data_IF_085423942683
#
_entry.id   IF_085423942683
#
_cell.length_a   1.000
_cell.length_b   1.000
_cell.length_c   1.000
_cell.angle_alpha   90.00
_cell.angle_beta   90.00
_cell.angle_gamma   90.00
#
_symmetry.space_group_name_H-M   'P 1'
#
loop_
_entity.id
_entity.type
_entity.pdbx_description
1 polymer ?
#
# COMPACT_ATOMS: atom_id res chain seq x y z
N UNK A 1 -47.46 33.08 23.55
CA UNK A 1 -48.19 32.47 22.57
C UNK A 1 -48.44 31.10 22.30
N UNK A 2 -48.87 29.79 22.88
CA UNK A 2 -50.87 29.90 22.57
C UNK A 2 -50.89 29.59 21.08
N UNK A 3 -50.59 28.68 20.72
CA UNK A 3 -51.62 27.45 20.58
C UNK A 3 -51.39 26.40 19.21
N UNK A 4 -51.27 25.15 19.61
CA UNK A 4 -52.17 24.10 19.50
C UNK A 4 -53.00 23.66 18.01
N UNK A 5 -52.52 22.45 17.52
CA UNK A 5 -53.41 21.54 16.98
C UNK A 5 -54.49 21.73 15.99
N UNK A 6 -54.53 21.07 14.82
CA UNK A 6 -55.65 19.79 14.35
C UNK A 6 -56.61 20.22 13.66
N UNK A 7 -57.03 19.92 12.70
CA UNK A 7 -58.06 19.72 11.86
C UNK A 7 -58.37 18.46 10.84
N UNK A 8 -59.42 17.43 10.52
CA UNK A 8 -59.25 16.52 9.50
C UNK A 8 -60.75 17.58 8.68
N UNK A 9 -61.16 16.74 7.77
CA UNK A 9 -62.72 15.81 7.34
C UNK A 9 -62.08 14.61 6.04
N UNK A 10 -62.70 13.85 6.07
CA UNK A 10 -63.72 13.66 5.55
C UNK A 10 -64.86 13.91 4.58
N UNK A 11 -65.01 12.63 3.31
CA UNK A 11 -65.39 11.65 3.38
C UNK A 11 -66.31 11.50 2.18
N UNK A 12 -66.24 10.23 1.39
CA UNK A 12 -67.10 9.89 0.99
C UNK A 12 -66.63 8.28 0.39
N UNK A 13 -68.45 7.49 0.65
CA UNK A 13 -68.16 6.01 -0.09
C UNK A 13 -68.22 6.20 -1.35
N UNK A 14 -68.65 5.27 -2.11
CA UNK A 14 -69.50 4.54 -3.14
C UNK A 14 -69.30 3.00 -3.52
N UNK A 15 -70.15 2.15 -2.79
CA UNK A 15 -70.30 0.55 -2.55
C UNK A 15 -71.43 0.21 -4.36
N UNK A 16 -70.52 -0.61 -4.97
CA UNK A 16 -71.62 -1.45 -5.23
C UNK A 16 -71.09 -2.71 -5.29
N UNK A 17 -71.78 -3.85 -5.15
CA UNK A 17 -71.89 -5.26 -4.97
C UNK A 17 -71.65 -6.23 -6.49
N UNK A 18 -71.07 -7.65 -5.97
CA UNK A 18 -70.93 -9.19 -6.61
C UNK A 18 -72.20 -9.05 -7.62
N UNK A 19 -72.15 -9.95 -8.38
CA UNK A 19 -71.34 -11.55 -7.83
C UNK A 19 -70.35 -12.28 -8.85
N UNK A 20 -70.00 -13.30 -8.45
CA UNK A 20 -69.86 -14.94 -8.90
C UNK A 20 -69.71 -15.10 -10.31
N UNK A 21 -68.30 -16.07 -10.87
CA UNK A 21 -68.01 -17.11 -10.63
C UNK A 21 -66.42 -17.79 -10.67
N UNK A 22 -65.92 -18.61 -10.55
CA UNK A 22 -65.44 -19.64 -10.45
C UNK A 22 -64.00 -19.73 -10.37
N UNK A 23 -63.75 -20.94 -9.63
CA UNK A 23 -62.36 -21.86 -9.41
C UNK A 23 -61.41 -21.95 -10.06
N UNK A 24 -60.09 -21.52 -9.89
CA UNK A 24 -59.29 -21.61 -9.85
C UNK A 24 -58.03 -21.72 -9.28
N UNK A 25 -57.44 -22.93 -8.28
CA UNK A 25 -56.73 -22.69 -7.69
C UNK A 25 -55.01 -23.19 -8.61
N UNK A 26 -54.25 -21.89 -8.25
CA UNK A 26 -53.26 -21.61 -8.79
C UNK A 26 -52.04 -21.29 -7.64
N UNK A 27 -51.83 -21.91 -6.91
CA UNK A 27 -50.68 -21.82 -6.22
C UNK A 27 -49.35 -21.22 -7.23
N UNK A 28 -49.07 -19.87 -7.18
CA UNK A 28 -47.78 -19.69 -7.82
C UNK A 28 -46.73 -19.33 -6.93
N UNK A 29 -45.43 -19.95 -6.74
CA UNK A 29 -44.60 -20.30 -5.88
C UNK A 29 -43.56 -19.03 -6.04
N UNK A 30 -43.60 -18.96 -4.27
CA UNK A 30 -42.44 -17.46 -3.76
C UNK A 30 -41.37 -18.22 -4.80
N UNK A 31 -40.46 -17.37 -5.27
CA UNK A 31 -39.06 -17.75 -6.34
C UNK A 31 -38.50 -16.38 -6.50
N UNK A 32 -37.13 -16.34 -6.44
CA UNK A 32 -36.57 -15.14 -6.38
C UNK A 32 -36.04 -13.80 -5.45
N UNK A 33 -35.88 -15.00 -4.10
CA UNK A 33 -34.76 -14.14 -3.69
C UNK A 33 -33.40 -14.34 -4.15
N UNK A 34 -32.62 -14.05 -5.03
CA UNK A 34 -31.36 -13.97 -5.07
C UNK A 34 -30.43 -12.66 -5.63
N UNK A 35 -29.80 -11.99 -4.15
CA UNK A 35 -28.70 -13.12 -4.63
C UNK A 35 -27.66 -12.00 -5.35
N UNK A 36 -27.37 -10.15 -4.48
CA UNK A 36 -26.24 -9.73 -5.07
C UNK A 36 -25.26 -9.96 -4.23
N UNK A 37 -24.66 -11.52 -4.25
CA UNK A 37 -23.46 -11.42 -3.47
C UNK A 37 -22.17 -10.96 -4.20
N UNK A 38 -21.81 -9.68 -3.74
CA UNK A 38 -20.59 -8.72 -3.93
C UNK A 38 -19.58 -9.11 -5.16
N UNK A 39 -19.48 -8.19 -6.34
CA UNK A 39 -18.68 -8.18 -7.40
C UNK A 39 -17.49 -7.89 -6.37
N UNK A 40 -16.76 -8.46 -5.63
CA UNK A 40 -15.48 -7.78 -5.48
C UNK A 40 -14.13 -8.62 -5.25
N UNK A 41 -14.44 -9.54 -5.65
CA UNK A 41 -13.24 -10.87 -5.56
C UNK A 41 -12.39 -10.48 -6.93
N UNK A 42 -12.30 -9.94 -8.04
CA UNK A 42 -11.98 -9.89 -9.23
C UNK A 42 -10.76 -8.90 -9.15
N UNK A 43 -10.24 -7.89 -8.61
CA UNK A 43 -9.01 -7.47 -8.71
C UNK A 43 -7.71 -8.30 -8.10
N UNK A 44 -7.24 -8.62 -8.98
CA UNK A 44 -5.48 -9.34 -8.84
C UNK A 44 -5.01 -8.41 -7.84
N UNK A 45 -4.93 -8.61 -7.16
CA UNK A 45 -4.19 -8.01 -5.52
C UNK A 45 -2.59 -8.52 -6.36
N UNK A 46 -1.88 -7.86 -7.56
CA UNK A 46 -0.44 -7.77 -7.80
C UNK A 46 0.11 -7.32 -7.42
N UNK A 47 0.46 -7.29 -5.80
CA UNK A 47 1.43 -7.34 -4.70
C UNK A 47 2.13 -8.46 -4.49
N UNK A 48 3.25 -8.31 -5.52
CA UNK A 48 4.47 -9.65 -5.40
C UNK A 48 5.00 -9.51 -4.01
N UNK A 49 5.47 -8.29 -4.25
CA UNK A 49 6.30 -7.89 -2.93
C UNK A 49 5.70 -6.92 -1.67
N UNK A 50 6.27 -7.67 -0.39
CA UNK A 50 5.82 -6.53 0.61
C UNK A 50 6.62 -5.62 0.61
N UNK A 51 6.92 -4.67 0.99
CA UNK A 51 7.39 -3.33 1.29
C UNK A 51 7.00 -3.11 2.94
N UNK A 52 7.71 -3.85 4.25
CA UNK A 52 7.33 -3.51 5.54
C UNK A 52 8.37 -2.48 5.71
N UNK A 53 7.43 -1.16 6.44
CA UNK A 53 8.14 -0.12 6.96
C UNK A 53 8.52 -0.43 8.22
N UNK A 54 9.58 0.04 9.08
CA UNK A 54 9.05 0.44 10.08
C UNK A 54 9.89 2.08 10.64
N UNK A 55 9.24 1.97 11.40
CA UNK A 55 9.71 3.83 11.97
C UNK A 55 10.05 3.87 13.87
N UNK A 56 11.30 3.87 13.41
CA UNK A 56 12.39 3.67 14.71
C UNK A 56 12.40 5.57 15.37
N UNK A 57 12.02 6.61 14.14
CA UNK A 57 12.45 7.88 14.61
C UNK A 57 12.04 8.79 15.97
N UNK A 58 12.23 9.71 16.29
CA UNK A 58 11.81 10.08 17.42
C UNK A 58 10.78 10.83 16.81
N UNK A 59 10.58 11.33 15.36
CA UNK A 59 9.54 11.92 14.89
C UNK A 59 8.78 11.73 13.74
N UNK A 60 7.69 11.49 13.30
CA UNK A 60 6.69 11.35 12.19
C UNK A 60 7.19 10.69 10.81
N UNK A 61 7.62 10.11 9.83
CA UNK A 61 7.59 9.18 8.96
C UNK A 61 6.62 8.78 8.05
N UNK A 62 6.95 9.55 6.97
CA UNK A 62 5.53 8.97 5.84
C UNK A 62 6.79 8.30 4.57
N UNK A 63 6.37 6.95 4.93
CA UNK A 63 6.80 6.20 3.58
C UNK A 63 6.51 6.65 2.35
N UNK A 64 7.42 6.68 1.35
CA UNK A 64 7.16 7.23 -0.15
C UNK A 64 7.70 5.69 -1.20
N UNK A 65 7.18 5.40 -2.18
CA UNK A 65 7.58 4.70 -3.23
C UNK A 65 7.24 4.84 -4.49
N UNK A 66 8.10 4.79 -5.78
CA UNK A 66 7.85 4.48 -6.97
C UNK A 66 8.50 3.60 -7.59
N UNK A 67 8.31 3.27 -8.95
CA UNK A 67 8.95 2.66 -10.37
C UNK A 67 9.51 4.02 -10.63
N UNK A 68 10.63 3.58 -11.16
CA UNK A 68 11.44 4.37 -12.33
C UNK A 68 10.58 4.89 -12.86
N UNK A 69 9.54 4.71 -13.66
CA UNK A 69 8.47 5.49 -14.36
C UNK A 69 6.70 5.59 -14.36
N UNK A 70 6.94 5.23 -12.68
CA UNK A 70 5.56 4.57 -11.98
C UNK A 70 5.31 6.04 -11.38
N UNK A 71 4.34 6.48 -11.06
CA UNK A 71 3.64 7.45 -10.52
C UNK A 71 4.26 7.24 -8.39
N UNK A 72 4.08 8.54 -7.98
CA UNK A 72 4.77 8.02 -6.57
C UNK A 72 3.36 7.97 -5.35
N UNK A 73 3.86 6.66 -5.13
CA UNK A 73 3.02 6.31 -4.23
C UNK A 73 3.17 6.16 -2.60
N UNK A 74 2.53 6.44 -1.58
CA UNK A 74 2.43 7.10 -0.18
C UNK A 74 2.07 6.06 0.66
N UNK A 75 2.26 5.98 1.57
CA UNK A 75 2.10 5.25 3.09
C UNK A 75 1.60 6.48 4.02
N UNK A 76 1.09 5.65 5.42
CA UNK A 76 0.69 7.03 6.37
C UNK A 76 1.77 7.24 7.10
N UNK A 77 1.40 8.31 7.51
CA UNK A 77 2.35 9.48 8.82
C UNK A 77 2.85 8.12 9.91
N UNK A 78 3.89 7.92 10.28
CA UNK A 78 4.10 6.98 11.51
C UNK A 78 4.79 7.12 12.16
N UNK A 79 3.74 7.23 12.88
CA UNK A 79 4.76 7.48 14.49
C UNK A 79 5.74 6.50 14.90
N UNK A 80 6.19 6.87 16.21
CA UNK A 80 7.89 5.85 16.55
C UNK A 80 7.43 4.35 17.15
N UNK A 81 7.98 3.52 16.57
CA UNK A 81 7.39 2.04 16.44
C UNK A 81 6.84 1.88 16.35
N UNK A 82 6.00 2.28 15.20
CA UNK A 82 4.57 2.03 14.25
C UNK A 82 5.67 1.26 13.15
N UNK A 83 4.74 -0.06 12.25
CA UNK A 83 5.19 -0.94 11.47
C UNK A 83 3.84 -1.17 10.25
N UNK A 84 3.90 -0.59 9.17
CA UNK A 84 2.89 -0.82 7.88
C UNK A 84 3.54 -1.35 6.90
N UNK A 85 2.43 -1.81 6.30
CA UNK A 85 2.75 -2.47 5.19
C UNK A 85 2.25 -2.08 3.75
N UNK A 86 2.84 -1.81 2.68
CA UNK A 86 2.63 -1.64 1.54
C UNK A 86 3.25 -2.59 0.35
N UNK A 87 2.74 -2.44 -0.97
CA UNK A 87 3.19 -3.52 -2.55
C UNK A 87 3.67 -2.74 -2.95
N UNK A 88 4.67 -3.84 -4.06
CA UNK A 88 5.07 -3.41 -5.18
C UNK A 88 5.01 -4.50 -5.73
N UNK A 89 4.47 -4.41 -7.79
CA UNK A 89 4.72 -6.07 -8.52
C UNK A 89 6.15 -6.09 -8.77
N UNK A 90 6.15 -7.87 -9.16
CA UNK A 90 7.36 -8.48 -9.04
C UNK A 90 8.25 -8.16 -10.62
N UNK A 91 7.85 -6.94 -10.81
CA UNK A 91 7.96 -5.88 -12.05
C UNK A 91 8.38 -4.73 -12.04
N UNK A 92 9.16 -4.08 -10.75
CA UNK A 92 9.28 -3.50 -9.71
C UNK A 92 10.65 -2.63 -10.25
N UNK A 93 11.16 -2.00 -11.47
CA UNK A 93 12.08 -1.62 -11.76
C UNK A 93 12.63 -0.18 -11.54
N UNK A 94 13.53 -0.25 -11.50
CA UNK A 94 14.51 1.49 -10.42
C UNK A 94 13.14 1.65 -9.72
N UNK A 95 12.80 0.63 -8.65
CA UNK A 95 12.70 1.20 -7.44
C UNK A 95 12.90 2.18 -6.93
N UNK A 96 12.40 3.24 -6.69
CA UNK A 96 12.87 3.75 -5.08
C UNK A 96 12.02 4.36 -4.32
N UNK A 97 12.42 3.98 -2.68
CA UNK A 97 11.91 4.07 -1.63
C UNK A 97 12.50 5.50 -0.66
N UNK A 98 11.76 6.09 -0.43
CA UNK A 98 12.38 6.88 1.25
C UNK A 98 11.16 7.35 2.18
N UNK A 99 11.57 7.90 3.25
CA UNK A 99 11.17 8.24 4.39
C UNK A 99 11.20 9.49 4.26
N UNK A 100 9.79 10.39 4.12
CA UNK A 100 9.64 11.91 3.77
C UNK A 100 9.27 12.42 5.48
N UNK A 101 10.29 13.03 6.17
CA UNK A 101 9.87 14.00 7.01
C UNK A 101 9.62 15.41 6.49
N UNK A 102 9.54 16.20 5.48
CA UNK A 102 9.47 17.79 5.11
C UNK A 102 10.85 17.64 4.62
N UNK A 103 11.96 17.03 4.62
CA UNK A 103 13.60 17.27 3.67
C UNK A 103 13.46 16.94 2.21
N UNK A 104 12.64 16.04 1.94
CA UNK A 104 12.84 15.27 0.41
C UNK A 104 12.17 16.25 -0.01
N UNK A 105 12.51 16.19 -1.52
CA UNK A 105 12.02 16.82 -3.03
C UNK A 105 11.15 15.72 -3.92
N UNK A 106 10.19 15.44 -4.07
CA UNK A 106 8.97 14.76 -4.77
C UNK A 106 9.24 14.93 -6.06
N UNK A 107 8.77 13.65 -6.76
CA UNK A 107 8.71 12.16 -6.42
C UNK A 107 9.96 11.73 -6.32
N UNK A 108 11.03 11.90 -6.83
CA UNK A 108 12.37 11.17 -6.64
C UNK A 108 13.08 10.92 -5.42
N UNK A 109 12.24 11.73 -4.58
CA UNK A 109 13.14 11.67 -3.04
C UNK A 109 14.52 12.53 -3.25
N UNK A 110 14.72 13.43 -3.88
CA UNK A 110 15.95 14.46 -3.73
C UNK A 110 16.10 15.13 -2.76
N UNK A 111 17.37 15.14 -1.54
CA UNK A 111 17.55 15.34 -0.42
C UNK A 111 17.54 14.36 0.54
N UNK A 112 17.21 13.16 -0.03
CA UNK A 112 16.74 11.77 0.97
C UNK A 112 17.73 10.46 0.72
N UNK A 113 17.75 9.67 1.71
CA UNK A 113 18.53 8.48 2.01
C UNK A 113 17.55 7.78 0.92
N UNK A 114 18.02 7.12 -0.30
CA UNK A 114 17.19 6.04 -0.44
C UNK A 114 17.24 4.50 -0.27
N UNK A 115 15.83 4.02 -0.47
CA UNK A 115 16.35 2.16 -0.64
C UNK A 115 16.12 2.07 -1.79
N UNK A 116 16.69 1.76 -3.09
CA UNK A 116 16.50 1.29 -4.01
C UNK A 116 16.55 -0.11 -4.76
N UNK A 117 15.47 -0.44 -5.33
CA UNK A 117 15.79 -1.67 -5.88
C UNK A 117 15.64 -2.30 -7.44
N UNK A 118 15.60 -3.59 -7.72
CA UNK A 118 15.33 -3.39 -9.06
C UNK A 118 14.79 -5.01 -9.09
N UNK A 119 13.52 -5.08 -9.64
CA UNK A 119 12.74 -6.33 -9.82
C UNK A 119 12.16 -6.47 -11.60
N UNK A 120 13.60 -7.08 -12.09
CA UNK A 120 13.27 -6.96 -13.61
C UNK A 120 13.23 -8.16 -14.27
N UNK A 121 13.11 -9.76 -13.29
CA UNK A 121 13.29 -11.07 -13.84
C UNK A 121 12.69 -11.33 -12.63
N UNK A 122 11.46 -12.37 -12.40
CA UNK A 122 10.99 -13.11 -11.32
C UNK A 122 12.13 -13.85 -10.51
N UNK A 123 12.26 -14.04 -9.49
CA UNK A 123 13.40 -14.51 -8.93
C UNK A 123 15.07 -14.13 -8.71
N UNK A 124 15.03 -12.49 -9.37
CA UNK A 124 16.61 -12.11 -9.51
C UNK A 124 15.82 -10.67 -8.70
N UNK A 125 16.69 -10.46 -7.46
CA UNK A 125 16.22 -8.85 -6.77
C UNK A 125 17.69 -8.49 -6.40
N UNK A 126 17.19 -7.01 -7.09
CA UNK A 126 18.93 -6.88 -6.71
C UNK A 126 18.09 -5.11 -5.56
N UNK A 127 18.79 -4.46 -4.46
CA UNK A 127 18.39 -3.56 -3.98
C UNK A 127 19.74 -3.04 -3.05
N UNK A 128 19.77 -1.82 -2.79
CA UNK A 128 20.78 -1.29 -1.72
C UNK A 128 20.13 0.27 -1.59
N UNK A 129 21.35 0.58 -0.45
CA UNK A 129 21.42 1.98 0.08
C UNK A 129 21.98 2.74 -0.59
N UNK A 130 21.05 3.97 -1.28
CA UNK A 130 21.32 4.82 -1.99
C UNK A 130 21.64 6.23 -1.05
N UNK A 131 22.41 6.86 -0.85
CA UNK A 131 22.89 8.35 -0.68
C UNK A 131 23.34 9.22 -2.00
N UNK A 132 23.24 8.88 -3.63
CA UNK A 132 23.22 9.73 -4.50
C UNK A 132 22.63 10.92 -4.38
N UNK A 133 21.37 10.76 -3.95
CA UNK A 133 20.40 11.49 -3.96
C UNK A 133 20.60 12.40 -2.73
N UNK A 134 21.49 12.53 -1.51
CA UNK A 134 21.34 12.66 -0.32
C UNK A 134 21.45 12.08 0.79
N UNK A 135 21.00 12.76 1.82
CA UNK A 135 21.11 12.20 2.92
C UNK A 135 19.78 12.50 3.99
N UNK A 136 18.60 12.36 4.51
CA UNK A 136 18.02 12.79 5.59
C UNK A 136 17.37 12.23 6.59
N UNK A 137 17.77 10.63 6.43
CA UNK A 137 17.41 9.80 8.19
C UNK A 137 18.14 8.56 7.60
N UNK A 138 18.41 8.16 8.44
CA UNK A 138 19.31 6.81 8.74
C UNK A 138 18.15 5.72 8.39
N UNK A 139 18.56 4.76 7.20
CA UNK A 139 18.03 3.53 7.28
C UNK A 139 18.44 2.50 7.04
N UNK A 140 17.76 0.94 7.11
CA UNK A 140 18.21 -0.08 7.18
C UNK A 140 16.83 -0.68 6.08
N UNK A 141 17.82 -2.06 5.49
CA UNK A 141 16.66 -2.85 4.99
C UNK A 141 17.45 -4.50 5.53
N UNK A 142 16.06 -5.17 5.18
CA UNK A 142 16.39 -6.67 5.20
C UNK A 142 15.43 -7.23 4.68
N UNK A 143 15.96 -8.45 3.88
CA UNK A 143 14.97 -9.15 3.08
C UNK A 143 13.56 -10.36 4.18
N UNK A 144 12.32 -10.28 3.61
CA UNK A 144 11.42 -10.57 4.45
C UNK A 144 11.11 -12.10 3.61
N UNK A 145 11.39 -13.06 4.22
CA UNK A 145 11.13 -14.71 3.53
C UNK A 145 12.27 -15.16 2.73
N UNK A 146 12.07 -15.79 2.27
CA UNK A 146 13.36 -16.50 0.75
C UNK A 146 14.26 -16.91 1.20
N UNK A 147 14.97 -18.09 0.39
CA UNK A 147 16.03 -18.97 1.16
C UNK A 147 17.62 -18.25 0.17
N UNK A 148 18.49 -18.22 1.19
CA UNK A 148 19.68 -17.72 0.66
C UNK A 148 20.09 -16.46 0.05
N UNK A 149 19.10 -15.83 0.50
CA UNK A 149 19.68 -14.22 0.09
C UNK A 149 20.64 -13.59 0.99
N UNK A 150 21.48 -12.78 0.34
CA UNK A 150 22.22 -11.95 1.07
C UNK A 150 21.76 -10.79 2.33
N UNK A 151 22.76 -10.66 3.27
CA UNK A 151 22.11 -10.05 4.43
C UNK A 151 22.18 -8.61 3.85
N UNK A 152 21.05 -7.79 4.52
CA UNK A 152 20.38 -6.52 4.37
C UNK A 152 21.50 -5.37 4.37
N UNK A 153 21.11 -4.25 4.01
CA UNK A 153 21.89 -3.22 4.33
C UNK A 153 21.43 -2.03 5.46
N UNK A 154 22.76 -1.35 5.92
CA UNK A 154 22.73 -0.49 7.32
C UNK A 154 23.58 1.18 7.02
N UNK A 155 22.47 1.42 6.51
CA UNK A 155 23.25 3.40 6.51
C UNK A 155 22.93 3.89 8.07
N UNK A 156 23.50 4.10 8.69
CA UNK A 156 22.83 4.97 9.87
C UNK A 156 23.41 6.65 10.04
N UNK A 157 24.39 6.68 9.34
CA UNK A 157 24.42 8.31 9.40
C UNK A 157 25.01 8.77 7.65
N UNK A 158 24.86 9.80 7.89
CA UNK A 158 25.64 10.48 6.34
C UNK A 158 27.06 10.27 6.03
N UNK A 159 27.66 9.64 6.83
CA UNK A 159 29.34 9.27 5.70
C UNK A 159 29.70 7.67 5.86
N UNK A 160 28.17 6.66 5.59
CA UNK A 160 28.22 5.40 5.46
C UNK A 160 29.13 4.83 4.15
N UNK A 161 29.95 4.00 4.47
CA UNK A 161 30.69 3.78 3.55
C UNK A 161 30.19 3.35 1.97
N UNK A 162 31.13 3.06 1.06
CA UNK A 162 30.47 2.87 0.03
C UNK A 162 30.34 0.97 -0.18
N UNK A 163 30.98 0.18 1.11
CA UNK A 163 30.50 -1.36 1.16
C UNK A 163 28.81 -0.99 1.69
N UNK A 164 28.03 -0.26 1.87
CA UNK A 164 26.69 0.18 2.68
C UNK A 164 25.83 0.48 1.80
N UNK A 165 26.24 1.39 1.28
CA UNK A 165 25.75 2.49 0.73
C UNK A 165 26.06 2.62 -0.97
N UNK A 166 25.39 3.29 -1.60
CA UNK A 166 25.91 3.60 -3.00
C UNK A 166 25.70 5.00 -3.00
N UNK A 167 27.35 5.65 -3.65
CA UNK A 167 27.51 7.11 -3.64
C UNK A 167 27.91 7.67 -4.54
N UNK A 168 27.31 8.86 -4.58
CA UNK A 168 28.28 10.21 -5.74
C UNK A 168 29.71 9.83 -6.04
N UNK A 169 30.65 9.78 -7.20
CA UNK A 169 29.67 9.87 -8.50
C UNK A 169 29.55 8.40 -9.03
N UNK A 170 29.33 7.58 -8.16
CA UNK A 170 28.90 6.10 -8.38
C UNK A 170 29.74 5.12 -8.33
N UNK A 171 29.83 4.87 -6.75
CA UNK A 171 30.45 3.78 -6.61
C UNK A 171 29.90 2.89 -5.48
N UNK A 172 29.90 2.13 -5.65
CA UNK A 172 29.75 0.56 -4.41
C UNK A 172 30.97 -0.48 -4.66
N UNK A 173 30.79 -0.70 -3.70
CA UNK A 173 31.82 -1.49 -3.54
C UNK A 173 31.08 -2.57 -2.44
N UNK A 174 30.48 -3.68 -3.30
CA UNK A 174 29.85 -4.80 -2.27
C UNK A 174 28.51 -4.10 -1.69
N UNK A 175 27.94 -2.80 -1.78
CA UNK A 175 26.24 -2.32 -1.59
C UNK A 175 25.41 -2.98 -1.91
N UNK A 176 25.03 -3.44 -2.86
CA UNK A 176 24.66 -4.28 -3.47
C UNK A 176 23.98 -5.41 -2.49
N UNK A 177 22.81 -5.84 -2.28
CA UNK A 177 22.41 -6.99 -1.71
C UNK A 177 21.26 -7.78 -2.81
N UNK A 178 21.84 -8.88 -2.96
CA UNK A 178 20.52 -9.40 -3.57
C UNK A 178 19.91 -10.95 -2.78
N UNK A 179 18.52 -11.01 -3.47
CA UNK A 179 18.15 -11.95 -3.26
C UNK A 179 17.33 -12.76 -4.28
N UNK A 180 17.68 -13.95 -4.59
CA UNK A 180 17.00 -14.52 -5.84
C UNK A 180 15.59 -15.89 -5.39
N UNK A 181 14.75 -14.68 -4.88
CA UNK A 181 13.42 -16.22 -4.31
C UNK A 181 12.28 -14.93 -5.01
N UNK A 182 11.40 -15.50 -5.82
CA UNK A 182 10.42 -14.95 -6.02
C UNK A 182 9.47 -14.35 -4.98
N UNK A 183 9.15 -13.52 -5.05
CA UNK A 183 7.89 -12.44 -4.15
C UNK A 183 8.86 -12.37 -2.47
N UNK A 184 10.15 -12.89 -2.13
CA UNK A 184 10.35 -12.05 -1.27
C UNK A 184 10.18 -10.64 -0.57
N UNK A 185 10.12 -10.50 0.45
CA UNK A 185 9.69 -9.19 1.23
C UNK A 185 10.84 -8.27 1.44
N UNK A 186 10.54 -6.76 1.89
CA UNK A 186 11.66 -5.93 2.33
C UNK A 186 11.13 -5.32 3.18
N UNK A 187 12.06 -5.74 4.64
CA UNK A 187 11.46 -4.53 5.88
C UNK A 187 12.50 -3.53 5.69
N UNK A 188 12.17 -2.16 5.63
CA UNK A 188 12.90 -0.63 5.16
C UNK A 188 12.56 0.02 6.84
N UNK A 189 13.63 0.31 7.44
CA UNK A 189 14.16 0.71 8.88
C UNK A 189 14.46 1.75 8.82
N UNK A 190 13.31 3.25 9.15
CA UNK A 190 14.35 4.41 9.57
C UNK A 190 14.32 4.42 10.86
N UNK A 191 15.95 5.54 10.90
CA UNK A 191 16.76 5.46 12.02
C UNK A 191 16.61 3.88 12.62
N UNK A 192 17.67 3.14 12.44
CA UNK A 192 17.68 1.85 12.49
C UNK A 192 18.44 2.16 13.53
#
# INVERSE_FOLDING_TARGET
MLVQTKAKPASSASTVDSPFILHQKMQLPTFLTVGVVALASLMPVYADHELRFRNNCSFNVTPKWKAGSGGLSSGPSMGRGAVWSGWVPEYWVAGRVYGQNGACIEPDGARCTLFECTFNNIGFNQCNISRVSGYNIGMAFNWIGGSGCQGGKNCNNANCPNTVAWLPPDSCNGCLSQCNTARVGMEVIFCP
#
